data_IF_975392678606
#
_entry.id   IF_975392678606
#
_cell.length_a   1.000
_cell.length_b   1.000
_cell.length_c   1.000
_cell.angle_alpha   90.00
_cell.angle_beta   90.00
_cell.angle_gamma   90.00
#
_symmetry.space_group_name_H-M   'P 1'
#
loop_
_entity.id
_entity.type
_entity.pdbx_description
1 polymer ?
#
# COMPACT_ATOMS: atom_id res chain seq x y z
N UNK A 1 18.81 7.48 -0.79
CA UNK A 1 18.57 8.85 -0.07
C UNK A 1 19.92 9.17 1.04
N UNK A 2 19.93 10.56 1.35
CA UNK A 2 21.55 10.64 2.09
C UNK A 2 20.73 11.49 3.43
N UNK A 3 21.60 11.76 4.54
CA UNK A 3 21.47 12.30 5.38
C UNK A 3 21.52 13.76 5.47
N UNK A 4 21.66 14.68 4.47
CA UNK A 4 21.73 16.11 4.00
C UNK A 4 20.37 15.88 3.42
N UNK A 5 19.91 15.42 2.23
CA UNK A 5 18.40 15.38 2.18
C UNK A 5 17.24 15.32 3.25
N UNK A 6 17.41 14.64 4.17
CA UNK A 6 16.83 13.79 5.50
C UNK A 6 16.56 14.91 5.88
N UNK A 7 17.40 15.32 6.34
CA UNK A 7 17.60 16.74 7.57
C UNK A 7 17.03 18.01 6.53
N UNK A 8 17.12 18.02 5.87
CA UNK A 8 16.65 19.71 4.86
C UNK A 8 14.72 18.87 4.64
N UNK A 9 14.27 17.66 4.76
CA UNK A 9 13.02 16.86 4.83
C UNK A 9 12.68 17.98 6.28
N UNK A 10 13.48 17.14 7.17
CA UNK A 10 13.06 17.64 8.90
C UNK A 10 12.79 19.18 8.92
N UNK A 11 13.51 19.76 7.99
CA UNK A 11 13.74 21.46 8.09
C UNK A 11 12.31 21.81 7.56
N UNK A 12 11.77 21.42 6.65
CA UNK A 12 10.97 21.22 5.50
C UNK A 12 9.16 21.36 6.59
N UNK A 13 9.62 20.20 7.33
CA UNK A 13 8.20 20.03 7.93
C UNK A 13 7.77 20.71 9.03
N UNK A 14 9.21 20.95 10.09
CA UNK A 14 8.81 21.99 10.83
C UNK A 14 8.44 23.10 10.43
N UNK A 15 8.51 23.92 8.77
CA UNK A 15 7.74 24.77 8.45
C UNK A 15 6.23 24.09 7.72
N UNK A 16 5.95 23.19 8.51
CA UNK A 16 4.44 22.93 8.24
C UNK A 16 3.73 22.75 9.66
N UNK A 17 4.28 22.63 11.06
CA UNK A 17 3.96 21.90 12.15
C UNK A 17 4.81 22.21 12.73
N UNK A 18 4.42 22.24 14.54
CA UNK A 18 5.37 22.19 15.49
C UNK A 18 5.51 20.57 16.37
N UNK A 19 4.99 19.91 16.16
CA UNK A 19 4.76 18.79 16.37
C UNK A 19 4.92 17.46 15.66
N UNK A 20 5.95 17.00 15.45
CA UNK A 20 6.10 15.78 14.64
C UNK A 20 6.87 14.86 15.51
N UNK A 21 6.04 13.62 14.79
CA UNK A 21 5.98 12.26 15.25
C UNK A 21 7.24 11.36 14.05
N UNK A 22 8.77 10.88 14.24
CA UNK A 22 9.14 10.11 13.52
C UNK A 22 9.38 9.06 14.27
N UNK A 23 9.22 7.73 13.50
CA UNK A 23 9.73 6.41 13.60
C UNK A 23 10.31 6.14 12.66
N UNK A 24 10.74 5.07 12.44
CA UNK A 24 11.38 4.07 11.40
C UNK A 24 11.10 2.52 11.34
N UNK A 25 11.72 1.91 10.46
CA UNK A 25 11.68 0.17 10.46
C UNK A 25 13.19 -0.15 11.14
N UNK A 26 13.07 -1.35 11.24
CA UNK A 26 14.50 -1.51 12.18
C UNK A 26 15.81 -1.23 11.20
N UNK A 27 15.74 -1.23 9.63
CA UNK A 27 17.29 -0.95 9.11
C UNK A 27 17.75 0.24 10.01
N UNK A 28 19.56 -0.45 9.69
CA UNK A 28 20.50 0.92 10.10
C UNK A 28 20.14 2.31 8.96
N UNK A 29 19.79 2.28 8.00
CA UNK A 29 19.94 3.23 6.83
C UNK A 29 18.07 4.10 6.89
N UNK A 30 17.57 3.39 7.76
CA UNK A 30 16.27 4.10 8.38
C UNK A 30 16.54 4.96 9.20
N UNK A 31 16.97 4.46 10.57
CA UNK A 31 17.68 4.54 11.57
C UNK A 31 18.48 6.01 11.70
N UNK A 32 19.52 5.63 11.19
CA UNK A 32 20.34 7.14 10.66
C UNK A 32 19.84 8.32 9.96
N UNK A 33 18.95 8.17 8.88
CA UNK A 33 17.65 9.08 8.05
C UNK A 33 16.70 9.36 9.59
N UNK A 34 16.35 8.76 10.33
CA UNK A 34 15.13 9.46 11.15
C UNK A 34 16.17 10.27 12.05
N UNK A 35 17.04 9.95 12.74
CA UNK A 35 18.24 10.67 12.99
C UNK A 35 18.19 12.23 12.63
N UNK A 36 18.57 12.13 11.03
CA UNK A 36 18.63 13.50 10.19
C UNK A 36 17.31 14.26 10.37
N UNK A 37 16.46 13.49 10.33
CA UNK A 37 15.09 14.35 10.23
C UNK A 37 14.87 14.61 11.17
N UNK A 38 14.63 14.26 12.52
CA UNK A 38 14.61 14.57 13.88
C UNK A 38 15.03 15.99 14.03
N UNK A 39 16.76 15.79 13.39
CA UNK A 39 17.59 16.88 13.56
C UNK A 39 17.18 17.95 13.08
N UNK A 40 16.67 17.79 11.94
CA UNK A 40 16.35 19.18 10.84
C UNK A 40 14.88 20.04 11.37
N UNK A 41 14.20 18.70 12.32
CA UNK A 41 13.03 19.16 13.13
C UNK A 41 13.46 20.23 14.20
N UNK A 42 14.06 19.94 15.17
CA UNK A 42 14.70 20.40 16.09
C UNK A 42 15.62 21.27 15.67
N UNK A 43 16.48 21.67 14.67
CA UNK A 43 17.11 22.67 14.53
C UNK A 43 16.24 24.30 14.09
N UNK A 44 14.76 24.14 13.73
CA UNK A 44 14.30 24.70 13.29
C UNK A 44 12.92 24.98 14.48
N UNK A 45 13.34 24.88 15.98
CA UNK A 45 12.62 25.27 16.80
C UNK A 45 11.61 23.84 16.75
N UNK A 46 11.16 23.05 15.96
CA UNK A 46 10.03 21.69 15.99
C UNK A 46 10.39 20.90 17.33
N UNK A 47 9.27 20.53 18.00
CA UNK A 47 9.24 19.41 18.65
C UNK A 47 9.69 17.92 17.92
N UNK A 48 10.05 16.74 17.96
CA UNK A 48 9.89 15.62 17.54
C UNK A 48 9.50 14.03 18.68
N UNK A 49 8.68 13.58 18.26
CA UNK A 49 7.94 12.42 19.05
C UNK A 49 8.62 11.03 18.43
N UNK A 50 9.54 10.54 19.02
CA UNK A 50 10.44 9.24 18.66
C UNK A 50 10.00 7.91 18.62
N UNK A 51 9.70 7.49 18.01
CA UNK A 51 8.61 5.98 18.31
C UNK A 51 9.85 4.72 18.53
N UNK A 52 11.10 5.34 17.24
CA UNK A 52 12.08 4.15 17.27
C UNK A 52 11.73 3.13 16.11
N UNK A 53 12.32 1.75 16.40
CA UNK A 53 11.70 0.98 15.26
C UNK A 53 10.46 0.89 15.38
N UNK A 54 9.60 1.05 14.43
CA UNK A 54 7.84 0.54 15.06
C UNK A 54 7.55 0.53 13.35
N UNK A 55 6.35 -0.28 12.84
CA UNK A 55 5.54 -0.14 11.89
C UNK A 55 5.19 1.48 11.42
N UNK A 56 5.06 1.66 9.81
CA UNK A 56 4.45 2.49 9.28
C UNK A 56 3.11 3.29 9.93
N UNK A 57 1.97 2.52 10.03
CA UNK A 57 0.89 2.24 10.44
C UNK A 57 1.07 2.58 12.26
N UNK A 58 2.10 2.31 12.96
CA UNK A 58 2.54 2.80 14.00
C UNK A 58 2.62 4.57 14.21
N UNK A 59 3.25 5.37 13.27
CA UNK A 59 3.66 6.16 12.75
C UNK A 59 2.45 7.52 12.98
N UNK A 60 1.43 6.84 11.97
CA UNK A 60 -0.14 7.10 11.77
C UNK A 60 -0.64 7.09 12.78
N UNK A 61 -0.59 5.83 13.65
CA UNK A 61 -1.59 6.20 14.95
C UNK A 61 -0.99 7.24 16.16
N UNK A 62 0.16 7.35 16.04
CA UNK A 62 1.38 8.18 16.74
C UNK A 62 0.98 9.03 16.73
N UNK A 63 0.88 10.36 15.21
CA UNK A 63 0.05 11.28 15.55
C UNK A 63 -1.27 11.56 15.50
N UNK A 64 -2.20 10.95 15.60
CA UNK A 64 -3.33 11.11 15.95
C UNK A 64 -3.04 11.16 17.55
N UNK A 65 -2.77 10.52 18.46
CA UNK A 65 -2.66 10.14 19.91
C UNK A 65 -1.97 11.41 20.21
N UNK A 66 -1.02 11.62 20.27
CA UNK A 66 0.13 12.43 20.84
C UNK A 66 -0.71 14.19 19.85
N UNK A 67 -1.71 14.52 19.21
CA UNK A 67 -2.07 16.01 18.82
C UNK A 67 -0.94 15.83 17.81
N UNK A 68 -0.04 15.19 16.91
CA UNK A 68 0.83 16.08 15.94
C UNK A 68 0.63 16.58 14.97
N UNK A 69 1.30 17.37 14.46
CA UNK A 69 0.98 18.06 13.17
C UNK A 69 0.86 17.30 12.08
N UNK A 70 2.36 16.29 12.17
CA UNK A 70 2.44 15.65 11.22
C UNK A 70 3.17 14.24 11.12
N UNK A 71 3.45 13.57 10.30
CA UNK A 71 4.15 12.13 10.74
C UNK A 71 5.31 12.31 10.08
N UNK A 72 6.32 11.33 10.11
CA UNK A 72 7.05 10.63 9.56
C UNK A 72 7.92 9.33 9.81
N UNK A 73 7.26 8.18 8.87
CA UNK A 73 8.10 6.76 8.86
C UNK A 73 9.10 6.69 8.10
N UNK A 74 10.67 6.50 8.19
CA UNK A 74 11.67 6.25 7.43
C UNK A 74 11.54 4.68 7.42
N UNK A 75 11.47 4.33 6.02
CA UNK A 75 11.73 3.27 5.40
C UNK A 75 12.56 2.81 4.26
N UNK A 76 13.21 1.69 4.12
CA UNK A 76 13.83 0.82 3.58
C UNK A 76 12.42 0.36 2.25
N UNK A 77 12.88 0.63 0.71
CA UNK A 77 12.31 -0.28 0.08
C UNK A 77 13.31 -1.35 -0.22
N UNK A 78 12.05 -2.53 0.06
CA UNK A 78 12.04 -3.47 -0.44
C UNK A 78 12.36 -3.78 -1.72
N UNK A 79 13.60 -4.37 -2.42
CA UNK A 79 13.93 -4.56 -3.59
C UNK A 79 14.04 -3.60 -4.54
N UNK A 80 15.31 -3.46 -5.12
CA UNK A 80 16.57 -3.77 -4.42
C UNK A 80 16.31 -2.96 -2.88
N UNK A 81 16.87 -3.56 -1.91
CA UNK A 81 16.83 -3.14 -0.35
C UNK A 81 18.02 -1.89 -0.37
N UNK A 82 18.35 -1.04 -1.39
CA UNK A 82 19.37 -0.22 -1.17
C UNK A 82 18.59 1.59 -1.14
N UNK A 83 17.19 1.59 -1.52
CA UNK A 83 16.79 2.80 -1.18
C UNK A 83 16.01 2.62 -0.10
N UNK A 84 15.89 4.07 0.97
CA UNK A 84 14.99 4.31 1.84
C UNK A 84 14.46 5.75 1.49
N UNK A 85 13.41 5.49 2.01
CA UNK A 85 12.41 6.57 1.60
C UNK A 85 11.34 7.57 2.87
N UNK A 86 10.74 8.57 2.35
CA UNK A 86 9.78 9.05 3.90
C UNK A 86 8.52 8.79 3.54
N UNK A 87 7.85 8.19 4.37
CA UNK A 87 6.82 8.04 4.14
C UNK A 87 5.96 9.52 5.11
N UNK A 88 5.68 10.17 4.43
CA UNK A 88 4.58 11.31 5.32
C UNK A 88 2.87 11.01 5.36
N UNK A 89 2.85 11.54 7.00
CA UNK A 89 1.37 11.60 7.06
C UNK A 89 1.16 13.09 7.55
N UNK A 90 -0.09 13.02 7.71
CA UNK A 90 -0.86 14.00 8.01
C UNK A 90 -1.37 14.74 9.35
N UNK A 91 -2.02 15.13 10.19
CA UNK A 91 -2.21 15.53 11.23
C UNK A 91 -3.49 14.83 11.53
N UNK A 92 -4.06 14.17 10.92
CA UNK A 92 -4.89 13.13 11.38
C UNK A 92 -4.88 11.62 10.84
N UNK A 93 -3.76 11.30 11.08
CA UNK A 93 -2.33 10.16 10.71
C UNK A 93 -2.92 9.89 9.00
N UNK A 94 -3.56 10.40 8.42
CA UNK A 94 -3.66 10.13 6.74
C UNK A 94 -2.01 9.81 6.34
N UNK A 95 -2.06 9.82 4.78
CA UNK A 95 -1.18 10.43 4.10
C UNK A 95 -1.23 11.61 3.83
N UNK A 96 -0.10 12.45 3.75
CA UNK A 96 0.28 13.92 3.84
C UNK A 96 -0.16 14.16 1.88
N UNK A 97 -1.46 15.13 1.97
CA UNK A 97 -2.04 15.43 1.08
C UNK A 97 -1.08 15.91 -0.01
N UNK A 98 -1.54 15.62 -0.81
CA UNK A 98 -0.60 16.08 -2.25
C UNK A 98 0.18 17.52 -2.31
N UNK A 99 -0.77 18.58 -1.88
CA UNK A 99 -0.66 19.97 -1.63
C UNK A 99 0.36 19.74 -1.25
N UNK A 100 0.84 19.18 0.34
CA UNK A 100 1.55 19.64 1.16
C UNK A 100 2.59 18.82 1.19
N UNK A 101 2.75 17.68 0.20
CA UNK A 101 3.60 16.96 -0.23
C UNK A 101 4.79 17.52 -0.85
N UNK A 102 3.69 18.92 -2.00
CA UNK A 102 4.62 19.79 -2.84
C UNK A 102 5.29 20.91 -2.01
N UNK A 103 4.51 21.23 -0.77
CA UNK A 103 4.58 22.08 -0.51
C UNK A 103 6.27 21.81 0.26
N UNK A 104 6.10 20.74 0.98
CA UNK A 104 7.53 20.04 1.36
C UNK A 104 8.59 20.53 0.85
N UNK A 105 8.32 19.47 -0.70
CA UNK A 105 9.62 19.60 -1.80
C UNK A 105 9.68 20.53 -2.49
N UNK A 106 9.12 21.82 -2.41
CA UNK A 106 9.20 23.17 -2.78
C UNK A 106 10.35 23.64 -1.46
N UNK A 107 10.09 23.52 -0.64
CA UNK A 107 11.28 23.72 1.07
C UNK A 107 12.41 22.99 0.81
N UNK A 108 12.60 21.57 0.52
CA UNK A 108 13.67 20.82 0.70
C UNK A 108 14.34 21.22 -0.38
N UNK A 109 13.95 22.18 -2.33
CA UNK A 109 14.57 22.20 -2.90
C UNK A 109 14.28 23.93 -2.90
N UNK A 110 13.79 24.59 -2.30
CA UNK A 110 14.24 25.89 -1.73
C UNK A 110 15.49 26.36 -1.18
N UNK A 111 15.38 27.81 -0.60
CA UNK A 111 16.22 28.35 0.17
C UNK A 111 16.26 27.65 1.60
N UNK A 112 16.98 27.86 2.23
CA UNK A 112 17.21 27.00 3.99
C UNK A 112 16.12 27.92 4.64
N UNK A 113 15.05 27.00 5.47
CA UNK A 113 14.83 26.75 5.91
C UNK A 113 14.84 27.55 7.22
N UNK A 114 14.50 28.59 7.78
CA UNK A 114 15.12 29.64 9.21
C UNK A 114 15.46 28.63 10.23
N UNK A 115 16.23 28.49 10.71
CA UNK A 115 16.83 27.81 11.46
C UNK A 115 17.01 28.34 12.71
N UNK A 116 16.56 28.00 14.01
CA UNK A 116 16.10 28.82 15.20
C UNK A 116 17.52 29.43 16.03
N UNK A 117 17.38 30.69 16.37
CA UNK A 117 18.37 30.92 17.31
C UNK A 117 18.40 29.84 18.67
N UNK A 118 20.11 29.91 19.28
CA UNK A 118 20.55 29.09 19.90
C UNK A 118 19.67 28.32 21.12
N UNK A 119 19.03 29.96 21.36
CA UNK A 119 18.20 29.75 22.86
C UNK A 119 16.47 28.86 22.43
N UNK A 120 16.19 28.66 21.02
CA UNK A 120 15.03 27.98 20.65
C UNK A 120 14.83 27.23 20.18
N UNK A 121 16.01 26.58 19.89
CA UNK A 121 16.42 24.40 19.70
C UNK A 121 14.95 23.92 20.51
N UNK A 122 14.14 23.59 19.30
CA UNK A 122 13.09 22.80 19.50
C UNK A 122 13.66 21.32 20.76
N UNK A 123 12.84 20.24 20.75
CA UNK A 123 12.95 19.32 22.37
C UNK A 123 12.79 18.15 21.22
N UNK A 124 13.55 16.70 21.40
CA UNK A 124 13.49 15.29 21.14
C UNK A 124 12.48 15.02 22.58
N UNK A 125 11.33 14.23 22.33
CA UNK A 125 10.60 13.51 23.07
C UNK A 125 10.70 11.68 22.69
N UNK A 126 10.42 10.82 23.64
CA UNK A 126 10.49 9.51 23.39
C UNK A 126 9.18 9.19 23.69
N UNK A 127 8.65 8.38 22.77
CA UNK A 127 7.43 7.26 23.19
C UNK A 127 7.57 6.48 22.97
N UNK A 128 8.20 4.95 23.98
CA UNK A 128 8.34 4.23 23.98
C UNK A 128 7.17 2.89 23.59
N UNK A 129 6.55 3.12 23.98
CA UNK A 129 5.23 2.28 24.49
C UNK A 129 4.02 2.46 22.80
N UNK A 130 4.42 3.23 21.59
CA UNK A 130 4.31 3.45 20.46
C UNK A 130 3.21 1.86 19.96
N UNK A 131 4.15 1.14 19.81
CA UNK A 131 3.70 -0.31 19.20
C UNK A 131 2.55 -0.83 20.36
N UNK A 132 2.68 -0.82 21.83
CA UNK A 132 1.53 -1.39 22.49
C UNK A 132 0.56 -0.96 22.56
N UNK A 133 0.52 0.63 22.37
CA UNK A 133 -0.81 1.48 22.21
C UNK A 133 -1.61 1.41 20.46
N UNK A 134 -0.66 1.07 19.84
CA UNK A 134 -1.43 0.86 18.71
C UNK A 134 -1.82 -1.05 18.60
N UNK A 135 -1.19 -1.51 18.97
CA UNK A 135 -1.96 -2.70 19.41
C UNK A 135 -3.24 -2.67 20.14
N UNK A 136 -2.97 -1.85 21.32
CA UNK A 136 -4.37 -1.56 21.95
C UNK A 136 -6.01 -1.36 21.11
N UNK A 137 -5.11 -0.08 20.26
CA UNK A 137 -6.48 -0.34 19.42
C UNK A 137 -6.58 -0.86 18.07
N UNK A 138 -5.83 -1.93 17.95
CA UNK A 138 -5.82 -2.75 16.67
C UNK A 138 -6.60 -4.12 17.61
N UNK A 139 -7.08 -4.13 19.13
CA UNK A 139 -7.46 -5.33 19.73
C UNK A 139 -8.90 -5.24 19.77
N UNK A 140 -8.91 -3.74 20.52
CA UNK A 140 -9.60 -2.54 21.36
C UNK A 140 -11.19 -2.90 20.28
N UNK A 141 -12.28 -3.88 21.52
CA UNK A 141 -13.99 -3.67 20.94
C UNK A 141 -14.07 -5.06 19.95
N UNK A 142 -12.21 -5.56 19.53
CA UNK A 142 -12.99 -6.28 18.13
C UNK A 142 -13.57 -7.93 18.82
N UNK A 143 -13.77 -8.93 18.01
CA UNK A 143 -14.61 -10.47 18.62
C UNK A 143 -12.91 -11.44 18.36
N UNK A 144 -13.06 -12.06 19.28
CA UNK A 144 -12.24 -13.60 19.13
C UNK A 144 -11.88 -14.28 18.07
N UNK A 145 -11.21 -14.45 17.67
CA UNK A 145 -11.08 -15.46 16.34
C UNK A 145 -10.12 -16.55 17.12
N UNK A 146 -10.27 -17.36 17.83
CA UNK A 146 -10.31 -18.39 18.42
C UNK A 146 -10.14 -19.49 17.67
N UNK A 147 -10.97 -19.69 16.74
CA UNK A 147 -10.76 -21.36 16.04
C UNK A 147 -9.36 -21.06 14.71
N UNK A 148 -9.08 -20.17 14.22
CA UNK A 148 -8.02 -19.70 13.61
C UNK A 148 -6.52 -20.16 13.54
N UNK A 149 -5.60 -20.91 13.00
CA UNK A 149 -4.59 -20.98 12.91
C UNK A 149 -3.70 -20.19 12.33
N UNK A 150 -3.39 -19.40 12.48
CA UNK A 150 -1.76 -18.72 11.62
C UNK A 150 -0.25 -19.32 11.36
N UNK A 151 0.17 -18.79 10.60
CA UNK A 151 1.55 -18.94 10.19
C UNK A 151 2.05 -17.56 9.74
N UNK A 152 2.75 -16.61 10.96
CA UNK A 152 2.80 -15.43 10.13
C UNK A 152 4.83 -15.39 10.40
N UNK A 153 5.38 -14.74 8.65
CA UNK A 153 6.85 -14.27 8.30
C UNK A 153 6.78 -13.25 8.68
N UNK A 154 7.66 -13.24 10.46
CA UNK A 154 8.20 -12.16 11.15
C UNK A 154 9.23 -11.72 11.26
N UNK A 155 10.40 -12.73 10.38
CA UNK A 155 11.37 -11.86 9.52
C UNK A 155 12.45 -12.35 10.64
N UNK A 156 13.43 -11.53 11.17
CA UNK A 156 14.36 -11.59 12.34
C UNK A 156 13.78 -10.39 13.48
N UNK A 157 12.54 -10.37 13.35
CA UNK A 157 12.33 -9.37 14.66
C UNK A 157 11.44 -10.65 16.12
N UNK A 158 11.75 -10.10 17.01
CA UNK A 158 11.04 -10.90 18.02
C UNK A 158 9.53 -10.17 18.38
N UNK A 159 9.69 -8.96 18.11
CA UNK A 159 8.52 -8.07 18.57
C UNK A 159 7.47 -7.74 16.90
N UNK A 160 6.73 -8.40 17.10
CA UNK A 160 5.59 -8.12 15.59
C UNK A 160 4.43 -7.81 15.70
N UNK A 161 4.02 -6.56 15.76
CA UNK A 161 2.66 -6.31 15.55
C UNK A 161 1.44 -6.87 15.26
N UNK A 162 1.52 -7.52 14.01
CA UNK A 162 0.47 -8.45 13.08
C UNK A 162 0.62 -9.53 13.81
N UNK A 163 1.27 -10.64 14.54
CA UNK A 163 1.61 -11.37 14.96
C UNK A 163 1.22 -11.52 16.36
N UNK A 164 1.47 -10.48 17.16
CA UNK A 164 0.71 -10.53 18.44
C UNK A 164 -0.75 -9.27 18.33
N UNK A 165 -0.95 -8.78 17.17
CA UNK A 165 -3.11 -8.60 17.31
C UNK A 165 -3.38 -10.19 17.39
N UNK A 166 -3.08 -10.65 16.33
CA UNK A 166 -3.52 -12.14 16.53
C UNK A 166 -3.66 -13.30 17.36
N UNK A 167 -2.56 -13.04 17.94
CA UNK A 167 -2.10 -13.39 19.32
C UNK A 167 -3.39 -13.90 20.51
N UNK A 168 -3.37 -11.85 20.30
CA UNK A 168 -4.14 -11.33 21.59
C UNK A 168 -5.48 -11.28 20.86
N UNK A 169 -5.99 -12.08 20.06
CA UNK A 169 -7.55 -11.97 19.54
C UNK A 169 -7.58 -13.44 19.82
N UNK A 170 -6.75 -14.59 20.05
CA UNK A 170 -7.31 -15.63 20.34
C UNK A 170 -6.70 -16.92 19.28
N UNK A 171 -5.59 -16.29 18.03
CA UNK A 171 -5.24 -16.82 17.29
C UNK A 171 -4.35 -18.16 17.80
N UNK A 172 -4.21 -19.42 17.22
CA UNK A 172 -3.20 -20.29 17.13
C UNK A 172 -1.71 -19.86 16.24
N UNK A 173 -1.19 -18.92 16.60
CA UNK A 173 0.03 -18.12 16.12
C UNK A 173 0.88 -18.75 16.14
N UNK A 174 1.68 -19.51 15.04
CA UNK A 174 3.00 -20.15 14.52
C UNK A 174 4.00 -18.52 14.14
N UNK A 175 5.03 -18.43 14.61
CA UNK A 175 5.81 -17.27 14.10
C UNK A 175 7.13 -17.84 13.72
N UNK A 176 7.40 -18.13 12.21
CA UNK A 176 8.00 -18.13 11.20
C UNK A 176 9.35 -16.97 11.37
N UNK A 177 10.66 -17.20 11.49
CA UNK A 177 11.34 -16.34 11.17
C UNK A 177 12.12 -16.58 10.19
N UNK A 178 11.94 -15.49 9.29
CA UNK A 178 12.89 -15.12 8.17
C UNK A 178 13.83 -15.79 7.57
N UNK A 179 14.53 -16.54 6.71
CA UNK A 179 15.68 -16.53 6.23
C UNK A 179 15.55 -15.96 4.90
N UNK A 180 16.81 -14.90 4.14
CA UNK A 180 17.06 -14.52 3.41
C UNK A 180 16.61 -14.22 1.97
N UNK A 181 15.77 -15.46 1.73
CA UNK A 181 15.59 -16.27 0.11
C UNK A 181 13.68 -16.12 0.04
N UNK A 182 12.98 -15.40 1.14
CA UNK A 182 11.54 -14.96 0.89
C UNK A 182 11.70 -13.58 0.27
N UNK A 183 11.40 -13.25 -1.33
CA UNK A 183 11.04 -12.10 -1.52
C UNK A 183 9.51 -11.91 -1.39
N UNK A 184 9.11 -10.46 -1.30
CA UNK A 184 7.95 -9.73 -0.69
C UNK A 184 7.72 -8.97 -1.93
N UNK A 185 6.41 -9.18 -2.52
CA UNK A 185 6.87 -8.33 -4.04
C UNK A 185 5.62 -7.19 -3.48
N UNK A 186 6.49 -5.90 -4.37
CA UNK A 186 5.66 -4.28 -4.39
C UNK A 186 4.96 -4.58 -5.69
N UNK A 187 4.28 -5.76 -6.54
CA UNK A 187 3.74 -5.58 -7.56
C UNK A 187 2.67 -6.40 -7.30
N UNK A 188 1.36 -6.44 -8.23
CA UNK A 188 0.31 -7.10 -8.20
C UNK A 188 0.74 -8.54 -7.51
N UNK A 189 0.00 -9.09 -6.50
CA UNK A 189 0.24 -10.36 -6.10
C UNK A 189 -0.78 -11.86 -7.02
N UNK A 190 -0.25 -12.23 -8.41
CA UNK A 190 -1.49 -12.95 -8.55
C UNK A 190 -1.63 -14.56 -8.18
N UNK A 191 -2.54 -15.43 -8.08
CA UNK A 191 -3.06 -16.55 -7.51
C UNK A 191 -1.80 -17.30 -7.89
N UNK A 192 -0.98 -18.33 -7.12
CA UNK A 192 0.24 -19.17 -7.41
C UNK A 192 1.23 -18.62 -7.89
N UNK A 193 1.63 -17.06 -7.72
CA UNK A 193 3.05 -16.58 -7.68
C UNK A 193 3.99 -17.49 -6.39
N UNK A 194 5.27 -17.33 -6.93
CA UNK A 194 6.04 -17.63 -6.27
C UNK A 194 6.73 -16.72 -4.75
N UNK A 195 6.29 -16.31 -4.43
CA UNK A 195 6.35 -15.34 -3.79
C UNK A 195 6.09 -15.67 -2.36
N UNK A 196 6.90 -15.83 -0.83
CA UNK A 196 7.28 -16.05 0.44
C UNK A 196 7.16 -17.18 0.52
N UNK A 197 7.93 -18.07 0.05
CA UNK A 197 8.40 -19.65 -0.80
C UNK A 197 8.23 -20.41 0.52
N UNK A 198 9.22 -19.81 1.73
CA UNK A 198 9.23 -20.24 2.94
C UNK A 198 8.32 -20.04 3.71
N UNK A 199 7.47 -19.45 3.96
CA UNK A 199 5.78 -19.09 4.31
C UNK A 199 4.75 -19.98 3.84
N UNK A 200 4.81 -20.38 1.95
CA UNK A 200 4.23 -21.11 1.72
C UNK A 200 4.55 -22.54 1.82
N UNK A 201 5.88 -23.10 1.73
CA UNK A 201 5.80 -24.21 2.39
C UNK A 201 5.52 -24.39 4.33
N UNK A 202 5.64 -23.80 4.39
CA UNK A 202 5.08 -24.08 5.90
C UNK A 202 3.49 -24.36 6.46
N UNK A 203 2.67 -23.23 5.96
CA UNK A 203 1.54 -23.32 5.33
C UNK A 203 1.23 -24.94 5.09
N UNK A 204 1.79 -25.48 4.01
CA UNK A 204 1.64 -26.37 3.55
C UNK A 204 1.60 -27.78 4.00
N UNK A 205 2.90 -27.80 5.10
CA UNK A 205 3.36 -28.68 5.58
C UNK A 205 2.55 -28.50 7.47
N UNK A 206 1.86 -27.94 7.87
CA UNK A 206 1.13 -27.44 9.10
C UNK A 206 -0.98 -28.26 8.70
N UNK A 207 -1.00 -27.69 9.86
CA UNK A 207 -2.48 -27.39 10.09
C UNK A 207 -3.01 -26.15 9.93
N UNK A 208 -2.23 -25.52 9.55
CA UNK A 208 -2.53 -23.78 9.47
C UNK A 208 -3.66 -23.38 8.66
N UNK A 209 -4.53 -22.41 8.74
CA UNK A 209 -5.92 -22.22 8.20
C UNK A 209 -5.25 -20.84 7.25
N UNK A 210 -4.30 -20.34 7.66
CA UNK A 210 -3.92 -19.18 6.64
C UNK A 210 -2.41 -18.65 7.04
N UNK A 211 -1.48 -18.32 5.97
CA UNK A 211 -0.33 -18.17 5.96
C UNK A 211 -0.35 -16.56 5.89
N UNK A 212 0.90 -15.61 6.57
CA UNK A 212 0.62 -14.13 6.68
C UNK A 212 1.82 -13.69 6.32
N UNK A 213 2.55 -12.16 5.57
CA UNK A 213 3.30 -12.02 5.52
C UNK A 213 3.37 -9.77 5.42
N UNK A 214 4.64 -9.62 5.81
CA UNK A 214 4.21 -8.24 5.28
C UNK A 214 5.56 -8.05 5.20
N UNK A 215 5.66 -6.23 4.29
CA UNK A 215 6.99 -5.96 4.31
C UNK A 215 7.50 -5.44 5.88
N UNK A 216 8.53 -4.43 5.25
CA UNK A 216 9.76 -3.97 6.59
C UNK A 216 8.44 -3.00 7.39
N UNK A 217 7.71 -2.56 6.71
CA UNK A 217 7.51 -1.04 7.40
C UNK A 217 5.83 -1.71 7.59
N UNK A 218 5.42 -2.91 7.28
CA UNK A 218 4.47 -3.65 7.47
C UNK A 218 2.94 -2.83 7.31
N UNK A 219 2.66 -2.02 5.73
CA UNK A 219 1.82 -1.43 5.93
C UNK A 219 1.14 -2.25 4.24
N UNK A 220 1.69 -3.82 4.25
CA UNK A 220 1.76 -4.50 2.68
C UNK A 220 1.15 -6.08 3.33
N UNK A 221 0.26 -6.68 2.77
CA UNK A 221 -0.09 -7.88 3.04
C UNK A 221 0.00 -8.83 2.27
N UNK A 222 1.10 -10.14 2.42
CA UNK A 222 0.52 -11.33 1.77
C UNK A 222 -0.06 -12.27 2.24
N UNK A 223 -0.99 -13.33 2.04
CA UNK A 223 -1.47 -13.96 2.40
C UNK A 223 -1.61 -15.41 1.49
N UNK A 224 -1.35 -16.39 1.89
CA UNK A 224 -1.38 -17.90 1.72
C UNK A 224 -2.46 -18.59 2.46
N UNK A 225 -3.36 -19.24 1.40
CA UNK A 225 -4.38 -19.95 1.91
C UNK A 225 -4.00 -21.35 2.70
N UNK A 226 -4.78 -22.21 2.68
CA UNK A 226 -4.60 -23.24 3.46
C UNK A 226 -3.68 -24.66 3.17
N UNK A 227 -3.62 -24.02 1.59
CA UNK A 227 -3.33 -25.34 0.50
C UNK A 227 -1.81 -25.38 0.77
N UNK A 228 -0.99 -23.73 0.92
CA UNK A 228 0.32 -23.24 0.42
C UNK A 228 0.67 -22.72 -0.85
N UNK A 229 -0.84 -22.06 -1.07
CA UNK A 229 -0.91 -21.27 -2.25
C UNK A 229 -0.97 -19.80 -1.95
N UNK A 230 -0.61 -19.18 -2.69
CA UNK A 230 -0.93 -17.63 -2.63
C UNK A 230 -1.80 -17.17 -3.10
N UNK A 231 -2.54 -16.28 -2.49
CA UNK A 231 -3.83 -15.97 -2.53
C UNK A 231 -3.43 -14.61 -3.34
N UNK A 232 -4.16 -14.37 -5.18
CA UNK A 232 -4.24 -13.21 -5.76
C UNK A 232 -4.46 -12.18 -5.03
N UNK A 233 -4.15 -10.84 -5.33
CA UNK A 233 -4.15 -9.60 -4.56
C UNK A 233 -5.68 -8.78 -5.33
N UNK A 234 -5.83 -8.80 -6.73
CA UNK A 234 -7.38 -9.14 -6.47
C UNK A 234 -8.39 -9.91 -5.40
N UNK A 235 -8.14 -11.16 -5.36
CA UNK A 235 -9.20 -11.43 -4.60
C UNK A 235 -9.32 -10.97 -2.94
N UNK A 236 -8.08 -11.19 -2.66
CA UNK A 236 -8.12 -10.61 -1.08
C UNK A 236 -8.98 -9.26 -1.23
N UNK A 237 -8.52 -8.86 -1.98
CA UNK A 237 -9.10 -7.13 -2.03
C UNK A 237 -10.73 -7.00 -2.54
N UNK A 238 -11.24 -7.93 -3.49
CA UNK A 238 -12.90 -8.22 -3.36
C UNK A 238 -13.31 -8.44 -1.98
N UNK A 239 -12.47 -9.44 -1.12
CA UNK A 239 -13.08 -10.30 -0.20
C UNK A 239 -13.06 -9.25 1.52
N UNK A 240 -11.94 -8.34 1.45
CA UNK A 240 -12.64 -7.58 2.42
C UNK A 240 -12.86 -6.19 1.83
N UNK A 241 -13.46 -6.14 0.47
CA UNK A 241 -14.61 -4.71 -0.27
C UNK A 241 -15.99 -5.67 0.42
N UNK A 242 -16.02 -6.82 0.28
CA UNK A 242 -17.79 -7.85 -0.03
C UNK A 242 -17.89 -7.73 1.71
N UNK A 243 -16.96 -7.72 2.73
CA UNK A 243 -17.08 -8.01 4.05
C UNK A 243 -17.44 -6.60 4.59
N UNK A 244 -16.54 -5.48 4.14
CA UNK A 244 -16.99 -4.09 4.33
C UNK A 244 -18.12 -3.47 3.74
N UNK A 245 -18.48 -3.67 2.42
CA UNK A 245 -19.38 -3.26 2.17
C UNK A 245 -20.68 -4.09 2.89
N UNK A 246 -20.89 -5.47 3.58
CA UNK A 246 -22.08 -5.71 4.15
C UNK A 246 -21.98 -5.12 5.51
N UNK A 247 -20.81 -5.07 6.11
CA UNK A 247 -20.95 -4.73 7.47
C UNK A 247 -21.23 -2.95 7.46
N UNK A 248 -21.37 -2.43 6.47
CA UNK A 248 -21.66 -1.13 6.25
C UNK A 248 -23.18 -0.30 6.85
N UNK A 249 -23.18 0.35 7.19
CA UNK A 249 -24.59 1.54 7.51
C UNK A 249 -25.06 2.00 6.10
N UNK A 250 -25.43 1.54 5.18
CA UNK A 250 -25.87 2.71 3.67
C UNK A 250 -25.21 2.74 2.56
N UNK A 251 -24.90 3.13 1.92
CA UNK A 251 -24.39 3.49 0.31
C UNK A 251 -23.13 3.07 0.17
N UNK A 252 -21.94 2.26 0.92
CA UNK A 252 -20.50 1.94 0.70
C UNK A 252 -19.94 2.20 -0.50
N UNK A 253 -18.82 3.06 -0.40
CA UNK A 253 -18.27 3.17 -1.91
C UNK A 253 -16.78 2.75 -1.70
N UNK A 254 -16.07 1.79 -2.48
CA UNK A 254 -15.07 1.40 -2.38
C UNK A 254 -14.26 1.43 -3.05
N UNK A 255 -12.52 2.28 -2.46
CA UNK A 255 -12.01 3.21 -3.27
C UNK A 255 -10.97 1.70 -3.80
N UNK A 256 -10.53 1.83 -5.64
CA UNK A 256 -9.28 0.77 -6.04
C UNK A 256 -8.74 1.32 -7.09
N UNK A 257 -7.40 1.41 -7.41
CA UNK A 257 -6.92 1.62 -8.58
C UNK A 257 -7.63 1.44 -10.33
N UNK A 258 -7.10 2.23 -11.01
CA UNK A 258 -7.55 1.97 -12.59
C UNK A 258 -7.34 0.28 -12.76
N UNK A 259 -5.94 -0.07 -12.27
CA UNK A 259 -5.60 -1.16 -12.76
C UNK A 259 -6.41 -2.44 -12.31
N UNK A 260 -7.21 -2.25 -11.28
CA UNK A 260 -7.83 -3.37 -10.45
C UNK A 260 -9.20 -3.81 -11.07
N UNK A 261 -9.00 -5.20 -11.32
CA UNK A 261 -9.99 -5.94 -11.49
C UNK A 261 -11.55 -5.98 -11.65
N UNK A 262 -11.64 -5.76 -12.82
CA UNK A 262 -13.22 -5.72 -13.00
C UNK A 262 -14.17 -6.63 -11.48
N UNK A 263 -13.83 -7.58 -11.32
CA UNK A 263 -14.20 -8.59 -10.54
C UNK A 263 -14.56 -7.58 -9.21
N UNK A 264 -13.76 -7.35 -8.99
CA UNK A 264 -13.74 -6.33 -7.50
C UNK A 264 -15.60 -5.58 -7.82
N UNK A 265 -15.42 -5.02 -8.84
CA UNK A 265 -17.03 -4.00 -8.98
C UNK A 265 -18.23 -4.75 -8.93
N UNK A 266 -17.61 -6.15 -9.57
CA UNK A 266 -19.26 -7.13 -9.59
C UNK A 266 -19.01 -7.88 -7.95
N UNK A 267 -18.48 -8.08 -7.39
CA UNK A 267 -18.49 -8.31 -6.10
C UNK A 267 -19.34 -7.71 -4.73
N UNK A 268 -18.28 -5.84 -5.42
CA UNK A 268 -19.22 -5.08 -4.22
C UNK A 268 -20.52 -4.82 -5.02
N UNK A 269 -20.55 -4.83 -5.94
CA UNK A 269 -22.33 -4.41 -6.36
C UNK A 269 -22.85 -5.39 -5.93
N UNK A 270 -22.84 -6.84 -6.05
CA UNK A 270 -23.28 -8.02 -5.31
C UNK A 270 -23.77 -7.90 -3.94
N UNK A 271 -22.69 -6.80 -3.23
CA UNK A 271 -23.04 -6.97 -1.86
C UNK A 271 -23.76 -5.83 -1.69
N UNK A 272 -24.30 -5.01 -2.20
CA UNK A 272 -25.30 -3.37 -2.32
C UNK A 272 -24.35 -2.38 -2.41
N UNK A 273 -22.85 -2.33 -2.20
CA UNK A 273 -21.90 -1.20 -2.73
C UNK A 273 -21.54 -1.03 -4.03
N UNK A 274 -20.78 0.30 -3.96
CA UNK A 274 -19.75 0.72 -5.40
C UNK A 274 -18.66 0.85 -5.11
N UNK A 275 -18.06 0.93 -6.61
CA UNK A 275 -16.66 1.78 -6.32
C UNK A 275 -16.25 2.91 -7.13
N UNK A 276 -15.28 3.03 -6.45
CA UNK A 276 -14.44 4.20 -7.41
C UNK A 276 -13.53 4.05 -7.84
N UNK A 277 -12.80 4.28 -9.25
CA UNK A 277 -11.16 4.62 -9.50
C UNK A 277 -10.97 5.32 -9.63
N UNK A 278 -9.70 5.11 -8.78
CA UNK A 278 -8.97 6.54 -8.45
C UNK A 278 -7.17 6.04 -9.05
N UNK A 279 -6.57 7.31 -8.52
CA UNK A 279 -5.14 7.27 -9.15
C UNK A 279 -4.23 6.40 -8.39
N UNK A 280 -3.53 5.53 -9.18
CA UNK A 280 -2.49 4.93 -7.76
C UNK A 280 -1.74 5.47 -6.71
N UNK A 281 -1.55 4.71 -5.86
CA UNK A 281 -1.26 5.24 -4.62
C UNK A 281 -2.42 6.46 -3.89
N UNK A 282 -3.61 6.15 -4.67
CA UNK A 282 -4.82 7.37 -4.34
C UNK A 282 -5.81 6.22 -3.10
N UNK A 283 -5.50 5.57 -2.60
CA UNK A 283 -6.07 4.80 -1.35
C UNK A 283 -6.63 6.25 -0.33
N UNK A 284 -7.21 6.27 -0.01
CA UNK A 284 -8.59 7.06 1.02
C UNK A 284 -7.45 7.56 2.24
N UNK A 285 -7.82 9.10 1.80
CA UNK A 285 -6.96 9.83 3.29
C UNK A 285 -5.85 10.98 2.78
N UNK A 286 -5.87 11.13 1.37
CA UNK A 286 -5.08 11.56 0.26
C UNK A 286 -5.73 11.70 -0.97
N UNK A 287 -6.67 13.32 -1.69
CA UNK A 287 -6.76 13.72 -2.62
C UNK A 287 -8.34 13.02 -2.98
N UNK A 288 -8.84 12.80 -3.80
CA UNK A 288 -9.89 12.82 -4.44
C UNK A 288 -10.85 11.72 -4.00
N UNK A 289 -10.13 10.47 -3.25
CA UNK A 289 -10.40 9.32 -2.59
C UNK A 289 -10.40 10.10 -0.94
N UNK A 290 -10.86 11.15 -0.37
CA UNK A 290 -10.89 11.49 0.84
C UNK A 290 -12.34 12.11 0.81
N UNK A 291 -13.06 11.12 -0.25
CA UNK A 291 -14.97 11.35 -0.02
C UNK A 291 -15.09 10.68 0.77
N UNK A 292 -16.25 11.30 1.88
CA UNK A 292 -16.47 10.83 3.12
C UNK A 292 -17.31 9.68 3.47
N UNK A 293 -17.65 8.92 1.99
CA UNK A 293 -18.63 7.87 1.51
C UNK A 293 -17.46 6.49 1.00
N UNK A 294 -16.14 6.96 1.04
CA UNK A 294 -15.13 5.57 0.73
C UNK A 294 -15.24 4.69 2.22
N UNK A 295 -15.84 3.82 2.31
CA UNK A 295 -15.48 3.02 3.89
C UNK A 295 -14.24 2.06 3.54
N UNK A 296 -13.59 1.51 2.56
CA UNK A 296 -12.79 0.53 2.31
C UNK A 296 -11.79 1.25 0.84
N UNK A 297 -10.56 1.04 1.15
CA UNK A 297 -10.12 1.03 0.19
C UNK A 297 -8.53 0.02 -0.47
N UNK A 298 -8.27 -0.08 -1.46
CA UNK A 298 -6.67 -1.00 -1.14
C UNK A 298 -6.59 -0.94 -3.14
N UNK A 299 -5.18 -2.02 -2.60
CA UNK A 299 -4.38 -2.09 -3.94
C UNK A 299 -4.53 -3.59 -4.26
N UNK A 300 -4.50 -4.22 -5.57
CA UNK A 300 -3.93 -5.58 -5.60
C UNK A 300 -2.65 -6.06 -5.16
N UNK A 301 -1.68 -5.19 -4.84
CA UNK A 301 -0.41 -5.10 -4.96
C UNK A 301 -0.40 -5.42 -2.82
N UNK A 302 -1.57 -5.93 -2.49
CA UNK A 302 -1.63 -6.36 -0.57
C UNK A 302 -1.85 -5.10 -0.24
N UNK A 303 -2.04 -3.43 -0.40
CA UNK A 303 -2.01 -2.72 0.41
C UNK A 303 -3.44 -2.44 0.58
N UNK A 304 -3.90 -2.25 1.76
CA UNK A 304 -5.69 -2.12 2.05
C UNK A 304 -5.90 -1.30 3.70
N UNK A 305 -6.96 -0.59 3.43
CA UNK A 305 -7.25 0.26 4.49
C UNK A 305 -8.55 1.00 4.59
N UNK A 306 -8.89 1.01 5.92
CA UNK A 306 -10.54 1.13 6.48
C UNK A 306 -10.37 2.53 7.15
N UNK A 307 -10.70 3.46 6.42
CA UNK A 307 -10.17 5.33 6.84
C UNK A 307 -10.93 5.59 8.54
N UNK A 308 -11.68 4.62 8.41
CA UNK A 308 -12.24 5.41 10.50
C UNK A 308 -11.66 4.71 11.16
N UNK A 309 -10.51 3.46 11.08
CA UNK A 309 -9.92 2.60 11.94
C UNK A 309 -8.34 3.18 11.79
N UNK A 310 -8.21 2.85 10.85
CA UNK A 310 -6.72 3.11 10.00
C UNK A 310 -6.82 4.09 8.79
N UNK A 311 -6.27 5.28 8.87
CA UNK A 311 -6.46 6.22 8.04
C UNK A 311 -5.19 6.44 6.75
N UNK A 312 -4.19 4.92 7.06
CA UNK A 312 -3.37 4.76 6.20
C UNK A 312 -3.31 3.05 6.11
N UNK A 313 -2.64 2.39 5.30
CA UNK A 313 -2.75 1.09 5.22
C UNK A 313 -1.93 0.46 6.28
N UNK A 314 -2.53 -0.72 6.78
CA UNK A 314 -2.40 -1.39 8.08
C UNK A 314 -1.98 -3.11 7.67
N UNK A 315 -0.91 -3.52 7.66
CA UNK A 315 -1.11 -4.88 7.26
C UNK A 315 -1.86 -5.74 8.55
N UNK A 316 -1.13 -4.83 9.93
CA UNK A 316 -2.22 -5.77 11.09
C UNK A 316 -3.47 -5.99 10.92
N UNK A 317 -3.68 -4.79 11.13
CA UNK A 317 -5.54 -4.43 10.65
C UNK A 317 -6.09 -5.62 9.31
N UNK A 318 -5.17 -5.63 8.38
CA UNK A 318 -6.01 -6.18 7.21
C UNK A 318 -5.84 -8.20 7.88
N UNK A 319 -4.83 -8.22 8.32
CA UNK A 319 -4.74 -9.72 8.91
C UNK A 319 -5.81 -10.20 9.64
N UNK A 320 -6.07 -9.35 11.05
CA UNK A 320 -7.33 -9.31 11.68
C UNK A 320 -8.11 -9.61 11.29
N UNK A 321 -8.55 -8.83 10.06
CA UNK A 321 -10.03 -9.08 9.30
C UNK A 321 -9.99 -10.36 8.36
N UNK A 322 -8.83 -10.31 7.80
CA UNK A 322 -8.89 -12.08 7.07
C UNK A 322 -8.86 -12.76 7.76
N UNK A 323 -8.28 -12.79 9.43
CA UNK A 323 -8.86 -13.92 10.96
C UNK A 323 -10.21 -14.45 10.66
N UNK A 324 -10.49 -13.11 10.78
CA UNK A 324 -11.99 -12.99 11.48
C UNK A 324 -13.06 -13.79 9.80
N UNK A 325 -12.40 -13.23 8.80
CA UNK A 325 -13.01 -14.09 7.94
C UNK A 325 -13.36 -15.43 7.53
N UNK A 326 -12.00 -15.73 7.87
CA UNK A 326 -11.57 -17.53 7.67
C UNK A 326 -12.21 -18.38 8.97
N UNK A 327 -11.99 -17.37 9.90
CA UNK A 327 -12.84 -17.88 11.28
C UNK A 327 -14.45 -17.90 11.67
N UNK A 328 -15.26 -17.15 11.03
CA UNK A 328 -16.31 -17.23 10.86
C UNK A 328 -16.77 -17.81 9.53
N UNK A 329 -16.01 -18.38 8.75
CA UNK A 329 -15.95 -18.52 6.78
C UNK A 329 -16.15 -20.13 6.52
N UNK A 330 -16.04 -20.00 5.41
CA UNK A 330 -15.53 -21.19 4.33
C UNK A 330 -13.27 -20.92 4.37
N UNK A 331 -13.02 -22.00 4.46
CA UNK A 331 -11.51 -22.24 4.02
C UNK A 331 -11.17 -20.88 3.05
N UNK A 332 -10.34 -20.31 2.84
CA UNK A 332 -9.29 -19.44 2.05
C UNK A 332 -9.42 -19.47 0.55
N UNK A 333 -8.93 -21.03 0.48
CA UNK A 333 -9.11 -21.20 -0.84
C UNK A 333 -10.38 -21.17 -1.32
N UNK A 334 -11.26 -21.90 -0.64
CA UNK A 334 -12.69 -21.25 -1.13
C UNK A 334 -13.32 -20.22 -1.35
N UNK A 335 -12.99 -19.52 -0.81
CA UNK A 335 -13.42 -17.99 -0.70
C UNK A 335 -12.91 -17.40 -1.59
N UNK A 336 -11.64 -17.14 -1.92
CA UNK A 336 -11.10 -16.79 -2.94
C UNK A 336 -11.18 -17.57 -4.16
N UNK A 337 -11.92 -18.28 -4.39
CA UNK A 337 -11.94 -19.50 -5.37
C UNK A 337 -13.34 -18.85 -6.01
N UNK A 338 -13.77 -18.15 -5.20
CA UNK A 338 -16.12 -17.24 -5.75
C UNK A 338 -15.08 -16.09 -6.29
N UNK A 339 -14.13 -15.53 -6.05
CA UNK A 339 -13.54 -14.52 -6.88
C UNK A 339 -12.62 -14.50 -7.97
N UNK A 340 -12.98 -15.76 -9.27
CA UNK A 340 -12.88 -16.01 -9.82
C UNK A 340 -12.03 -15.37 -10.89
N UNK A 341 -10.62 -15.45 -10.90
CA UNK A 341 -10.11 -14.30 -11.69
C UNK A 341 -10.22 -14.53 -13.34
N UNK A 342 -10.62 -12.96 -13.58
CA UNK A 342 -10.33 -12.87 -14.89
C UNK A 342 -8.72 -13.14 -15.74
N UNK A 343 -9.02 -13.57 -16.95
CA UNK A 343 -7.68 -13.51 -17.89
C UNK A 343 -7.14 -12.18 -18.02
N UNK A 344 -5.97 -12.07 -17.57
CA UNK A 344 -5.37 -10.76 -17.59
C UNK A 344 -3.64 -11.02 -18.40
N UNK A 345 -3.31 -10.38 -19.29
CA UNK A 345 -2.28 -9.96 -19.72
C UNK A 345 -1.32 -8.35 -19.49
N UNK A 346 -0.04 -8.76 -19.25
CA UNK A 346 0.72 -7.72 -18.92
C UNK A 346 1.85 -7.57 -19.76
N UNK A 347 2.27 -6.52 -20.32
CA UNK A 347 3.86 -6.32 -20.73
C UNK A 347 4.71 -5.10 -20.41
N UNK A 348 5.81 -4.92 -20.89
CA UNK A 348 6.47 -4.07 -20.29
C UNK A 348 7.53 -3.24 -21.98
N UNK A 349 6.94 -2.11 -22.03
CA UNK A 349 7.51 -1.74 -23.04
C UNK A 349 8.54 -0.33 -22.96
N UNK A 350 9.78 -0.85 -23.53
CA UNK A 350 11.04 0.26 -23.13
C UNK A 350 10.82 1.15 -24.01
N UNK A 351 11.18 2.25 -23.72
CA UNK A 351 10.76 3.67 -24.25
C UNK A 351 11.85 4.77 -23.84
N UNK A 352 12.17 5.46 -25.17
CA UNK A 352 13.12 6.36 -24.75
C UNK A 352 12.53 7.58 -23.67
N UNK A 353 11.43 8.22 -23.95
CA UNK A 353 11.16 9.37 -23.10
C UNK A 353 9.49 8.89 -22.86
N UNK A 354 9.18 8.58 -21.54
CA UNK A 354 7.65 8.09 -21.39
C UNK A 354 6.84 9.44 -21.36
N UNK A 355 7.39 10.11 -21.02
CA UNK A 355 6.08 11.75 -21.37
C UNK A 355 5.68 12.06 -22.52
N UNK A 356 6.71 11.70 -23.48
CA UNK A 356 6.53 11.74 -25.10
C UNK A 356 5.18 10.47 -25.47
N UNK A 357 5.93 9.56 -24.99
CA UNK A 357 5.21 8.28 -25.67
C UNK A 357 3.63 8.66 -25.24
N UNK A 358 3.39 8.49 -24.07
CA UNK A 358 2.01 8.64 -23.21
C UNK A 358 1.11 9.77 -24.00
N UNK A 359 2.09 11.15 -23.72
CA UNK A 359 1.41 11.48 -24.69
C UNK A 359 0.56 11.75 -26.47
N UNK A 360 1.24 11.41 -27.31
CA UNK A 360 1.38 10.46 -28.71
C UNK A 360 0.19 9.07 -28.27
N UNK A 361 0.27 7.56 -26.89
CA UNK A 361 -0.61 7.28 -26.94
C UNK A 361 -2.09 8.06 -26.73
N UNK A 362 -1.94 8.52 -25.74
CA UNK A 362 -3.17 9.49 -25.02
C UNK A 362 -4.20 10.10 -26.57
N UNK A 363 -3.55 10.55 -27.72
CA UNK A 363 -4.03 11.40 -29.12
C UNK A 363 -4.65 10.18 -29.77
N UNK A 364 -3.76 9.36 -29.43
CA UNK A 364 -3.98 8.13 -30.59
C UNK A 364 -5.45 7.09 -29.84
N UNK A 365 -5.44 6.81 -28.68
CA UNK A 365 -6.54 6.03 -27.90
C UNK A 365 -7.54 7.46 -28.44
N UNK A 366 -7.60 8.46 -27.77
CA UNK A 366 -8.79 9.52 -28.01
C UNK A 366 -9.53 9.26 -29.33
N UNK A 367 -8.50 9.06 -30.65
CA UNK A 367 -9.15 9.00 -31.76
C UNK A 367 -10.08 7.44 -32.36
N UNK A 368 -9.27 6.61 -30.99
CA UNK A 368 -9.89 5.09 -31.90
C UNK A 368 -10.45 4.75 -30.85
N UNK A 369 -11.05 5.27 -29.57
CA UNK A 369 -12.00 4.90 -27.88
C UNK A 369 -12.39 6.06 -28.09
N UNK A 370 -13.65 5.60 -27.16
CA UNK A 370 -15.08 6.07 -26.47
C UNK A 370 -14.18 6.23 -25.04
N UNK A 371 -14.86 7.08 -24.32
CA UNK A 371 -14.23 7.31 -22.91
C UNK A 371 -12.99 7.01 -22.27
N UNK A 372 -11.99 7.40 -23.20
CA UNK A 372 -10.96 7.28 -22.81
C UNK A 372 -10.24 8.13 -21.55
N UNK A 373 -9.84 7.99 -20.18
CA UNK A 373 -9.17 8.50 -19.32
C UNK A 373 -8.24 8.33 -19.06
N UNK A 374 -7.52 10.19 -18.96
CA UNK A 374 -6.24 10.30 -19.00
C UNK A 374 -5.17 10.86 -18.04
N UNK A 375 -5.89 10.50 -16.74
CA UNK A 375 -5.84 11.17 -15.37
C UNK A 375 -4.54 10.53 -14.75
N UNK A 376 -4.44 9.20 -14.77
CA UNK A 376 -3.26 8.28 -14.46
C UNK A 376 -3.14 7.09 -15.19
N UNK A 377 -2.26 7.95 -16.21
CA UNK A 377 -2.14 6.66 -17.40
C UNK A 377 -3.16 6.74 -18.50
N UNK A 378 -3.47 5.83 -19.21
CA UNK A 378 -4.35 5.75 -20.28
C UNK A 378 -5.39 4.84 -19.82
N UNK A 379 -6.56 5.04 -19.23
CA UNK A 379 -7.27 3.52 -19.36
C UNK A 379 -8.51 3.69 -20.21
N UNK A 380 -8.73 2.70 -20.39
CA UNK A 380 -9.94 1.99 -21.91
C UNK A 380 -11.07 0.98 -20.85
N UNK A 381 -11.95 1.04 -20.77
CA UNK A 381 -12.97 0.49 -20.87
C UNK A 381 -13.86 -0.11 -22.15
N UNK A 382 -14.18 -1.09 -22.82
CA UNK A 382 -14.38 -1.56 -23.74
C UNK A 382 -15.34 -2.63 -23.13
N UNK A 383 -16.60 -3.20 -23.26
CA UNK A 383 -17.39 -4.24 -23.18
C UNK A 383 -16.94 -5.48 -22.54
N UNK A 384 -16.16 -6.25 -22.99
CA UNK A 384 -15.88 -7.72 -21.85
C UNK A 384 -14.09 -7.47 -21.95
N UNK A 385 -13.91 -6.55 -21.89
CA UNK A 385 -12.14 -5.96 -21.46
C UNK A 385 -11.97 -4.65 -21.15
N UNK A 386 -10.86 -4.29 -20.42
CA UNK A 386 -10.40 -3.20 -20.48
C UNK A 386 -8.97 -3.19 -20.50
N UNK A 387 -8.19 -1.96 -20.77
CA UNK A 387 -6.70 -1.98 -20.58
C UNK A 387 -6.11 -0.20 -20.10
N UNK A 388 -4.95 -0.52 -19.05
CA UNK A 388 -4.36 0.47 -18.97
C UNK A 388 -2.67 0.29 -19.27
N UNK A 389 -2.43 1.60 -19.61
CA UNK A 389 -1.12 2.01 -19.84
C UNK A 389 -0.50 2.77 -18.93
N UNK A 390 0.54 2.65 -18.61
CA UNK A 390 1.26 3.35 -17.65
C UNK A 390 2.95 3.87 -18.08
N UNK A 391 2.96 4.87 -17.39
CA UNK A 391 4.94 5.43 -17.57
C UNK A 391 5.14 4.41 -16.21
N UNK A 392 6.16 3.85 -16.25
CA UNK A 392 6.88 3.63 -14.89
C UNK A 392 7.32 4.95 -14.24
N UNK A 393 7.57 5.40 -13.11
CA UNK A 393 8.02 6.18 -12.62
C UNK A 393 9.74 6.04 -12.18
N UNK A 394 10.22 4.30 -12.07
CA UNK A 394 11.26 4.29 -11.77
C UNK A 394 12.28 3.98 -12.98
N UNK A 395 11.43 3.46 -14.09
CA UNK A 395 12.56 3.08 -15.02
C UNK A 395 11.87 4.05 -16.20
N UNK A 396 12.63 3.60 -17.44
CA UNK A 396 11.94 4.06 -18.94
C UNK A 396 11.06 3.23 -19.59
N UNK A 397 9.76 2.59 -18.76
CA UNK A 397 9.31 1.56 -19.59
C UNK A 397 8.04 2.02 -19.40
N UNK A 398 7.48 1.72 -20.74
CA UNK A 398 5.54 1.65 -20.21
C UNK A 398 4.98 0.39 -19.96
N UNK A 399 4.31 -0.02 -19.02
CA UNK A 399 3.67 -1.06 -18.59
C UNK A 399 1.95 -0.88 -18.89
N UNK A 400 1.68 -2.14 -19.84
CA UNK A 400 0.74 -2.17 -20.34
C UNK A 400 -0.20 -3.54 -19.76
N UNK A 401 -1.14 -3.54 -19.12
CA UNK A 401 -2.08 -4.31 -18.47
C UNK A 401 -3.38 -4.27 -19.20
N UNK A 402 -4.24 -5.74 -19.34
CA UNK A 402 -5.33 -5.78 -20.27
C UNK A 402 -5.78 -6.77 -19.40
N UNK A 403 -7.24 -7.21 -19.14
CA UNK A 403 -8.07 -7.80 -18.38
C UNK A 403 -8.87 -7.98 -19.44
N UNK A 404 -9.68 -9.03 -19.15
CA UNK A 404 -10.84 -9.41 -20.12
C UNK A 404 -11.80 -10.41 -19.32
N UNK A 405 -13.30 -10.47 -19.55
CA UNK A 405 -14.30 -11.50 -19.42
C UNK A 405 -14.10 -13.12 -19.73
N UNK A 406 -13.45 -13.08 -21.06
CA UNK A 406 -12.53 -14.27 -21.66
C UNK A 406 -11.48 -13.91 -22.20
N UNK A 407 -10.35 -15.51 -22.22
CA UNK A 407 -9.13 -14.79 -22.68
C UNK A 407 -8.72 -14.70 -23.80
N UNK A 408 -9.95 -14.76 -24.83
CA UNK A 408 -10.03 -14.48 -26.02
C UNK A 408 -10.33 -13.40 -26.49
N UNK A 409 -11.28 -12.14 -25.41
CA UNK A 409 -11.32 -10.78 -25.64
C UNK A 409 -9.94 -9.75 -25.17
N UNK A 410 -9.48 -10.61 -23.91
CA UNK A 410 -8.42 -9.77 -23.23
C UNK A 410 -7.30 -10.10 -24.36
N UNK A 411 -7.05 -11.31 -24.70
CA UNK A 411 -5.98 -11.37 -25.52
C UNK A 411 -5.99 -10.16 -27.00
N UNK A 412 -7.24 -10.09 -27.70
CA UNK A 412 -6.99 -9.10 -28.64
C UNK A 412 -6.71 -8.02 -28.65
N UNK A 413 -7.44 -7.61 -27.46
CA UNK A 413 -7.58 -6.20 -26.73
C UNK A 413 -5.91 -5.77 -26.41
N UNK A 414 -4.98 -7.02 -25.77
CA UNK A 414 -3.48 -6.94 -25.50
C UNK A 414 -3.08 -6.49 -27.00
N UNK A 415 -2.87 -7.31 -27.99
CA UNK A 415 -2.08 -7.30 -29.38
C UNK A 415 -2.73 -6.21 -30.09
N UNK A 416 -3.71 -5.87 -29.79
CA UNK A 416 -4.25 -4.38 -30.43
C UNK A 416 -3.25 -2.99 -29.86
N UNK A 417 -3.43 -3.12 -28.57
CA UNK A 417 -2.54 -2.05 -27.61
C UNK A 417 -1.22 -2.20 -27.64
N UNK A 418 -0.76 -3.69 -28.37
CA UNK A 418 0.92 -3.61 -28.03
C UNK A 418 1.20 -3.18 -29.54
N UNK A 419 0.51 -3.31 -30.18
CA UNK A 419 0.57 -2.64 -32.08
C UNK A 419 0.52 -1.37 -31.39
N UNK A 420 0.36 -0.86 -30.92
CA UNK A 420 -0.23 1.13 -30.66
C UNK A 420 1.37 1.23 -29.72
N UNK A 421 1.78 0.23 -29.18
CA UNK A 421 2.74 1.04 -28.27
C UNK A 421 4.13 0.55 -28.73
N UNK A 422 4.40 -0.20 -29.68
CA UNK A 422 5.23 -0.41 -30.37
C UNK A 422 5.68 -0.14 -31.84
N UNK A 423 4.77 0.72 -32.38
CA UNK A 423 4.53 1.43 -33.69
C UNK A 423 6.00 2.19 -34.07
N UNK A 424 6.00 3.01 -32.87
CA UNK A 424 7.71 3.75 -33.37
C UNK A 424 8.80 3.03 -33.33
N UNK A 425 8.87 1.74 -33.66
CA UNK A 425 10.14 1.18 -34.16
C UNK A 425 10.23 1.39 -35.98
N UNK A 426 8.63 1.88 -36.82
CA UNK A 426 8.65 1.58 -37.87
C UNK A 426 8.72 3.05 -38.56
N UNK A 427 8.62 4.01 -37.54
CA UNK A 427 8.25 5.91 -38.16
C UNK A 427 9.88 6.05 -37.88
N UNK A 428 11.06 5.76 -37.43
CA UNK A 428 12.39 6.03 -36.89
C UNK A 428 13.47 5.48 -38.23
N UNK A 429 12.86 4.91 -39.31
CA UNK A 429 13.41 4.43 -40.65
C UNK A 429 12.97 4.74 -41.76
N UNK A 430 12.53 5.62 -41.72
CA UNK A 430 11.50 7.03 -42.50
C UNK A 430 12.26 7.85 -43.33
#
# INVERSE_FOLDING_TARGET
MTAKLALKAGRALAGTGDEIVVGHDPSDSARLLADAVATGVCECGGTVHRLGPVASPTVSHGVRRLGGDAGVAVTTVSDPAEDTGLKLFDDDGSRLSWERQSRVVRRVNGSSAEVAPWDEIGEERRWDDATAHHLDHLCEGRTSVSDTRVVVAVGERDDDIMADALDRLGCDVERLDGTTDDSFPRRRVAAGDDACGTLRRAVAASDADIGLAHDADADRLVAVDETGEVVGGDALLALFARETVRDADGDACVAVPLEASRRIGEVVSDAGGSIVRVEMDGIPGSGPAANADVVFGGEPSGVYQWPAESPCPDAALSAIRLARLVDEGAALSEQAGEVAAYPLFFDSFAVDNCAREMTRLATECQARFDDVRTDDGIFVERGDAWFVVRASRTERVLRVTVEGTSRNSAKRLFDAVRELVSDEKATLTA
#
